data_IF_168227060998
#
_entry.id   IF_168227060998
#
_cell.length_a   1.000
_cell.length_b   1.000
_cell.length_c   1.000
_cell.angle_alpha   90.00
_cell.angle_beta   90.00
_cell.angle_gamma   90.00
#
_symmetry.space_group_name_H-M   'P 1'
#
loop_
_entity.id
_entity.type
_entity.pdbx_description
1 polymer ?
#
# COMPACT_ATOMS: atom_id res chain seq x y z
N UNK A 1 -23.06 8.86 25.14
CA UNK A 1 -23.53 8.48 25.95
C UNK A 1 -22.38 8.68 26.93
N UNK A 2 -22.32 8.32 28.33
CA UNK A 2 -22.04 8.10 29.35
C UNK A 2 -21.18 7.00 30.11
N UNK A 3 -20.25 6.68 30.20
CA UNK A 3 -19.77 5.57 31.35
C UNK A 3 -18.38 5.90 31.87
N UNK A 4 -18.77 4.93 32.99
CA UNK A 4 -17.73 5.19 33.58
C UNK A 4 -15.81 5.27 33.80
N UNK A 5 -15.93 4.29 32.71
CA UNK A 5 -15.08 4.25 31.78
C UNK A 5 -14.61 4.42 29.93
N UNK A 6 -14.29 4.56 29.17
CA UNK A 6 -13.93 4.96 28.00
C UNK A 6 -13.05 4.82 27.60
N UNK A 7 -12.94 3.43 26.12
CA UNK A 7 -12.06 2.70 25.46
C UNK A 7 -12.22 3.24 24.44
N UNK A 8 -10.86 3.89 23.68
CA UNK A 8 -10.44 4.47 22.30
C UNK A 8 -9.42 3.59 21.75
N UNK A 9 -10.70 2.69 20.62
CA UNK A 9 -9.72 1.33 19.95
C UNK A 9 -9.96 2.24 18.35
N UNK A 10 -10.21 3.57 17.75
CA UNK A 10 -10.37 3.46 16.61
C UNK A 10 -9.47 3.62 15.37
N UNK A 11 -7.99 2.90 15.84
CA UNK A 11 -6.81 2.61 15.07
C UNK A 11 -5.98 3.75 15.37
N UNK A 12 -4.75 3.56 14.40
CA UNK A 12 -3.39 4.63 14.08
C UNK A 12 -4.00 6.00 13.64
N UNK A 13 -4.75 6.53 13.32
CA UNK A 13 -5.41 7.32 12.67
C UNK A 13 -6.38 8.08 13.52
N UNK A 14 -7.16 7.64 13.44
CA UNK A 14 -8.48 7.93 15.05
C UNK A 14 -8.46 8.13 15.79
N UNK A 15 -7.97 6.92 16.69
CA UNK A 15 -7.70 7.45 18.03
C UNK A 15 -6.59 8.46 19.01
N UNK A 16 -6.05 9.13 18.10
CA UNK A 16 -5.19 10.55 18.36
C UNK A 16 -5.85 11.08 17.73
N UNK A 17 -6.53 11.71 16.66
CA UNK A 17 -7.68 12.07 16.36
C UNK A 17 -8.61 12.97 17.35
N UNK A 18 -9.61 11.55 18.23
CA UNK A 18 -10.57 11.72 18.52
C UNK A 18 -9.68 11.92 20.12
N UNK A 19 -8.46 11.70 20.71
CA UNK A 19 -7.99 12.06 21.67
C UNK A 19 -7.96 13.64 21.94
N UNK A 20 -7.01 14.33 20.42
CA UNK A 20 -6.91 15.58 20.37
C UNK A 20 -8.33 16.18 20.53
N UNK A 21 -9.92 15.63 19.95
CA UNK A 21 -10.80 16.48 19.71
C UNK A 21 -11.01 16.66 21.06
N UNK A 22 -10.85 16.20 22.28
CA UNK A 22 -11.49 16.16 23.51
C UNK A 22 -10.29 16.55 24.21
N UNK A 23 -9.45 17.68 23.80
CA UNK A 23 -8.99 18.43 24.48
C UNK A 23 -7.53 17.84 25.09
N UNK A 24 -7.23 16.48 24.57
CA UNK A 24 -5.78 15.51 25.20
C UNK A 24 -4.87 15.36 23.54
N UNK A 25 -3.83 16.50 23.85
CA UNK A 25 -2.91 16.36 22.57
C UNK A 25 -1.47 17.56 22.78
N UNK A 26 -0.83 17.51 21.65
CA UNK A 26 -0.09 18.74 21.55
C UNK A 26 -0.84 20.41 21.55
N UNK A 27 -0.72 21.13 23.32
CA UNK A 27 -1.14 22.17 23.38
C UNK A 27 -0.76 23.19 22.31
N UNK A 28 -0.25 23.13 21.53
CA UNK A 28 0.12 24.72 20.53
C UNK A 28 -0.94 23.86 19.43
N UNK A 29 -0.75 22.89 19.35
CA UNK A 29 -1.70 22.44 17.71
C UNK A 29 -3.03 22.64 18.48
N UNK A 30 -3.70 22.09 19.40
CA UNK A 30 -4.86 22.00 19.95
C UNK A 30 -5.70 23.67 19.87
N UNK A 31 -4.89 24.57 21.02
CA UNK A 31 -4.99 25.88 20.68
C UNK A 31 -5.48 26.55 19.20
N UNK A 32 -4.59 26.11 18.18
CA UNK A 32 -4.50 26.71 16.89
C UNK A 32 -5.58 26.49 16.45
N UNK A 33 -6.39 25.13 16.69
CA UNK A 33 -7.22 24.29 16.14
C UNK A 33 -8.51 24.96 16.70
N UNK A 34 -8.56 26.09 18.23
CA UNK A 34 -9.79 26.00 18.66
C UNK A 34 -10.11 25.28 19.95
N UNK A 35 -9.61 23.83 19.95
CA UNK A 35 -9.70 23.23 20.51
C UNK A 35 -9.05 23.41 22.40
N UNK A 36 -9.90 23.66 23.53
CA UNK A 36 -9.49 23.74 24.66
C UNK A 36 -8.18 22.54 25.52
N UNK A 37 -7.51 23.02 25.86
CA UNK A 37 -6.27 22.13 26.30
C UNK A 37 -6.65 21.58 27.71
N UNK A 38 -7.02 19.93 27.75
CA UNK A 38 -7.81 19.31 28.97
C UNK A 38 -6.45 18.86 29.50
N UNK A 39 -5.18 18.17 28.91
CA UNK A 39 -4.03 17.56 29.10
C UNK A 39 -3.28 17.75 27.79
N UNK A 40 -2.28 18.64 28.24
CA UNK A 40 -0.86 18.60 27.28
C UNK A 40 -0.08 17.08 26.97
N UNK A 41 -0.02 16.59 26.60
CA UNK A 41 0.39 14.99 25.58
C UNK A 41 0.98 15.49 24.22
N UNK A 42 2.02 15.60 23.92
CA UNK A 42 2.84 15.78 23.08
C UNK A 42 3.52 14.95 22.07
N UNK A 43 3.15 13.76 21.89
CA UNK A 43 3.23 12.49 21.36
C UNK A 43 1.96 12.07 20.91
N UNK A 44 0.75 12.95 21.47
CA UNK A 44 -0.48 12.05 20.77
C UNK A 44 -0.29 12.82 19.06
N UNK A 45 -0.39 12.09 18.04
CA UNK A 45 -0.71 12.14 16.82
C UNK A 45 1.12 11.41 16.22
N UNK A 46 1.89 11.72 17.04
CA UNK A 46 3.18 11.53 16.68
C UNK A 46 3.28 10.69 16.39
N UNK A 47 4.99 10.22 15.87
CA UNK A 47 5.61 8.71 15.98
C UNK A 47 4.81 7.82 15.04
N UNK A 48 3.79 8.35 13.68
CA UNK A 48 3.25 7.42 12.77
C UNK A 48 4.01 6.77 11.77
N UNK A 49 3.96 5.15 12.23
CA UNK A 49 4.76 4.30 11.22
C UNK A 49 3.55 3.53 9.95
N UNK A 50 3.96 3.32 8.90
CA UNK A 50 3.33 2.61 7.71
C UNK A 50 4.44 2.33 7.26
N UNK A 51 4.04 0.73 6.40
CA UNK A 51 4.83 -0.03 5.41
C UNK A 51 5.07 1.16 4.07
N UNK A 52 6.10 1.57 3.72
CA UNK A 52 6.61 1.95 2.50
C UNK A 52 6.99 0.20 1.68
N UNK A 53 5.86 0.94 0.39
CA UNK A 53 5.74 -0.73 -0.32
C UNK A 53 6.06 -0.15 -1.76
N UNK A 54 6.85 -1.51 -2.65
CA UNK A 54 6.73 -1.37 -3.92
C UNK A 54 6.32 -2.50 -4.59
N UNK A 55 6.06 -2.60 -5.60
CA UNK A 55 5.39 -3.59 -6.66
C UNK A 55 6.07 -3.62 -8.01
N UNK A 56 6.38 -4.83 -8.55
CA UNK A 56 6.33 -5.23 -9.69
C UNK A 56 5.12 -6.66 -10.08
N UNK A 57 4.84 -5.69 -11.12
CA UNK A 57 3.86 -6.44 -12.11
C UNK A 57 4.25 -7.62 -13.08
N UNK A 58 3.20 -8.66 -14.10
CA UNK A 58 3.65 -9.25 -15.03
C UNK A 58 2.15 -9.74 -15.39
N UNK A 59 2.12 -9.60 -16.64
CA UNK A 59 1.25 -10.39 -17.34
C UNK A 59 1.33 -11.52 -17.06
N UNK A 60 0.31 -12.63 -17.12
CA UNK A 60 0.22 -14.16 -16.37
C UNK A 60 -0.59 -14.69 -17.83
N UNK A 61 0.06 -15.60 -18.67
CA UNK A 61 -0.32 -16.60 -19.60
C UNK A 61 -1.86 -17.23 -19.27
N UNK A 62 -2.77 -17.56 -19.78
CA UNK A 62 -3.74 -18.22 -19.36
C UNK A 62 -3.69 -19.54 -18.40
N UNK A 63 -2.51 -20.05 -18.43
CA UNK A 63 -2.58 -21.31 -17.59
C UNK A 63 -1.84 -20.88 -16.54
N UNK A 64 -1.40 -19.53 -16.60
CA UNK A 64 -1.04 -19.42 -14.92
C UNK A 64 -1.65 -18.41 -14.39
N UNK A 65 -2.72 -18.09 -15.12
CA UNK A 65 -3.76 -17.59 -14.29
C UNK A 65 -4.98 -17.97 -12.92
N UNK A 66 -5.21 -17.53 -11.47
CA UNK A 66 -5.80 -17.97 -10.88
C UNK A 66 -7.46 -18.63 -11.45
N UNK A 67 -7.30 -19.96 -10.45
CA UNK A 67 -9.20 -20.58 -11.11
C UNK A 67 -9.91 -19.21 -10.25
N UNK A 68 -10.99 -18.86 -10.89
CA UNK A 68 -11.75 -18.56 -10.52
C UNK A 68 -12.64 -18.85 -9.46
N UNK A 69 -13.43 -19.79 -9.03
CA UNK A 69 -13.24 -20.92 -7.95
C UNK A 69 -12.42 -20.42 -6.34
N UNK A 70 -11.13 -20.27 -6.68
CA UNK A 70 -10.12 -20.10 -5.83
C UNK A 70 -10.57 -18.71 -5.06
N UNK A 71 -10.92 -17.63 -5.45
CA UNK A 71 -11.67 -16.22 -4.66
C UNK A 71 -10.14 -15.79 -4.33
N UNK A 72 -9.58 -16.25 -3.60
CA UNK A 72 -8.30 -15.19 -2.81
C UNK A 72 -7.82 -14.73 -3.88
N UNK A 73 -7.10 -13.75 -4.03
CA UNK A 73 -6.09 -12.97 -4.70
C UNK A 73 -4.51 -13.05 -4.09
N UNK A 74 -4.36 -12.67 -2.63
CA UNK A 74 -3.29 -12.94 -2.12
C UNK A 74 -2.79 -14.80 -1.35
N UNK A 75 -1.92 -15.25 -2.11
CA UNK A 75 -2.12 -16.40 -1.55
C UNK A 75 -0.73 -16.99 -1.17
N UNK A 76 0.81 -16.66 -1.23
CA UNK A 76 1.29 -16.45 -0.17
C UNK A 76 2.12 -15.32 0.21
N UNK A 77 2.63 -15.24 1.55
CA UNK A 77 3.32 -14.45 1.77
C UNK A 77 4.82 -14.56 2.16
N UNK A 78 6.22 -14.03 1.72
CA UNK A 78 7.57 -14.59 2.49
C UNK A 78 7.94 -13.38 3.54
N UNK A 79 8.69 -13.61 4.53
CA UNK A 79 9.39 -12.68 5.31
C UNK A 79 10.89 -13.08 5.26
N UNK A 80 12.10 -11.89 5.15
CA UNK A 80 13.03 -12.33 4.78
C UNK A 80 13.93 -10.93 5.11
N UNK A 81 15.13 -10.88 5.53
CA UNK A 81 15.96 -10.05 5.43
C UNK A 81 16.42 -9.40 4.63
N UNK A 82 16.85 -7.77 4.34
CA UNK A 82 17.43 -7.28 3.77
C UNK A 82 19.09 -7.54 3.69
N UNK A 83 19.35 -7.89 4.52
CA UNK A 83 21.12 -7.60 5.01
C UNK A 83 21.63 -6.34 5.57
N UNK A 84 20.69 -5.22 5.00
CA UNK A 84 21.09 -4.13 5.30
C UNK A 84 21.53 -2.93 6.66
N UNK A 85 22.72 -3.10 6.26
CA UNK A 85 23.66 -2.27 7.85
C UNK A 85 23.38 -2.81 9.27
N UNK A 86 22.44 -2.16 9.89
CA UNK A 86 22.00 -2.27 11.04
C UNK A 86 20.45 -2.71 11.47
N UNK A 87 19.86 -3.15 10.22
CA UNK A 87 18.59 -3.09 9.67
C UNK A 87 17.98 -4.84 10.95
N UNK A 88 17.15 -4.89 11.37
CA UNK A 88 16.75 -6.56 11.82
C UNK A 88 16.42 -7.34 11.10
N UNK A 89 16.81 -8.73 11.47
CA UNK A 89 16.17 -9.90 10.58
C UNK A 89 14.81 -9.75 10.89
N UNK A 90 14.43 -10.34 8.89
CA UNK A 90 12.65 -10.05 8.90
C UNK A 90 12.48 -8.96 8.34
N UNK A 91 13.45 -7.80 8.12
CA UNK A 91 12.86 -6.52 7.86
C UNK A 91 12.04 -6.52 6.63
N UNK A 92 11.76 -7.09 5.85
CA UNK A 92 11.30 -6.94 4.71
C UNK A 92 9.82 -8.33 4.37
N UNK A 93 9.32 -7.99 3.78
CA UNK A 93 8.41 -9.44 3.47
C UNK A 93 7.82 -8.96 1.68
N UNK A 94 7.79 -10.23 1.23
CA UNK A 94 6.72 -9.60 0.24
C UNK A 94 5.64 -10.71 0.03
N UNK A 95 4.68 -10.26 -0.65
CA UNK A 95 3.20 -11.01 -1.06
C UNK A 95 2.95 -11.26 -2.73
N UNK A 96 2.58 -12.61 -2.56
CA UNK A 96 2.02 -12.72 -4.45
C UNK A 96 0.86 -12.78 -4.20
N UNK A 97 0.45 -11.83 -5.58
CA UNK A 97 -0.68 -11.14 -5.78
C UNK A 97 -1.07 -11.77 -7.16
N UNK A 98 -2.51 -12.59 -7.10
CA UNK A 98 -2.41 -13.49 -8.35
C UNK A 98 -3.63 -12.90 -9.40
N UNK A 99 -4.03 -11.64 -8.80
CA UNK A 99 -5.08 -10.98 -9.36
C UNK A 99 -4.96 -9.39 -8.80
N UNK A 100 -4.66 -8.89 -9.76
CA UNK A 100 -4.51 -7.39 -9.25
C UNK A 100 -5.46 -6.37 -9.26
N UNK A 101 -6.70 -6.60 -9.77
CA UNK A 101 -7.86 -6.19 -9.66
C UNK A 101 -9.31 -6.97 -9.66
N UNK A 102 -10.26 -6.62 -10.29
CA UNK A 102 -11.65 -7.26 -9.57
C UNK A 102 -12.08 -7.23 -11.97
N UNK A 103 -11.55 -6.38 -12.41
CA UNK A 103 -12.03 -6.16 -14.00
C UNK A 103 -11.33 -6.83 -14.62
N UNK A 104 -11.54 -7.93 -15.38
CA UNK A 104 -10.81 -8.50 -16.73
C UNK A 104 -9.46 -8.38 -16.93
N UNK A 105 -8.88 -7.17 -17.27
CA UNK A 105 -7.59 -7.09 -17.33
C UNK A 105 -6.90 -7.09 -16.13
N UNK A 106 -7.27 -6.76 -14.40
CA UNK A 106 -6.19 -7.30 -13.81
C UNK A 106 -6.00 -8.50 -13.40
N UNK A 107 -7.31 -9.72 -13.77
CA UNK A 107 -7.07 -10.54 -13.51
C UNK A 107 -6.27 -11.86 -14.23
N UNK A 108 -5.09 -10.73 -15.24
CA UNK A 108 -4.35 -11.13 -16.55
C UNK A 108 -2.96 -10.73 -15.79
N UNK A 109 -3.17 -9.72 -14.68
CA UNK A 109 -2.01 -9.14 -14.09
C UNK A 109 -1.57 -9.95 -12.67
N UNK A 110 -0.27 -10.41 -12.45
CA UNK A 110 -0.16 -10.88 -11.67
C UNK A 110 0.97 -9.76 -10.81
N UNK A 111 0.97 -9.53 -9.49
CA UNK A 111 2.30 -8.71 -8.80
C UNK A 111 2.79 -9.66 -7.55
N UNK A 112 4.10 -9.10 -7.45
CA UNK A 112 4.54 -9.32 -6.75
C UNK A 112 4.81 -8.18 -5.57
N UNK A 113 4.26 -7.95 -4.87
CA UNK A 113 4.31 -6.99 -3.36
C UNK A 113 5.44 -6.60 -2.35
N UNK A 114 6.14 -5.83 -2.53
CA UNK A 114 7.20 -5.99 -1.35
C UNK A 114 7.06 -4.58 -0.43
N UNK A 115 7.38 -5.04 0.49
CA UNK A 115 7.65 -3.63 1.63
C UNK A 115 8.27 -3.88 3.06
N UNK A 116 8.92 -2.49 3.67
CA UNK A 116 9.54 -2.93 4.66
C UNK A 116 8.92 -3.03 6.23
N UNK A 117 8.79 -4.13 6.37
CA UNK A 117 8.09 -4.48 7.59
C UNK A 117 8.29 -3.58 8.85
N UNK A 118 9.24 -2.97 9.33
CA UNK A 118 9.37 -1.84 10.13
C UNK A 118 10.43 -0.61 9.47
N UNK A 119 9.48 1.05 9.23
CA UNK A 119 10.35 1.84 8.68
C UNK A 119 10.41 2.87 9.58
N UNK A 120 11.82 3.47 9.52
CA UNK A 120 12.42 3.97 9.86
C UNK A 120 12.00 5.63 9.91
N UNK A 121 10.84 5.80 8.84
CA UNK A 121 10.31 7.10 8.61
C UNK A 121 9.50 7.34 9.41
N UNK A 122 9.40 8.20 10.13
CA UNK A 122 7.93 9.10 11.07
C UNK A 122 7.04 9.58 10.52
N UNK A 123 5.87 9.71 10.21
CA UNK A 123 4.98 10.58 10.09
C UNK A 123 4.12 11.25 11.47
N UNK A 124 2.58 11.78 11.20
CA UNK A 124 2.03 12.33 12.18
C UNK A 124 0.54 12.39 11.64
N UNK A 125 0.26 12.46 12.77
CA UNK A 125 -1.86 12.45 12.75
C UNK A 125 -2.20 14.10 13.04
N UNK A 126 -2.29 15.09 12.65
CA UNK A 126 -2.88 16.03 13.14
C UNK A 126 -4.55 16.45 12.90
N UNK A 127 -4.96 17.38 13.34
CA UNK A 127 -6.24 17.85 13.37
C UNK A 127 -6.34 19.11 11.60
N UNK A 128 -7.38 18.80 11.11
CA UNK A 128 -7.66 19.92 10.07
C UNK A 128 -8.48 20.91 10.41
N UNK A 129 -9.43 20.76 11.94
CA UNK A 129 -10.25 21.59 12.40
C UNK A 129 -10.92 20.94 13.91
N UNK A 130 -11.45 21.77 14.53
CA UNK A 130 -12.29 21.26 15.72
C UNK A 130 -13.35 20.51 15.00
N UNK A 131 -14.12 20.88 13.64
CA UNK A 131 -15.42 20.13 13.30
C UNK A 131 -15.21 18.16 13.57
N UNK A 132 -15.65 17.92 13.82
CA UNK A 132 -15.24 15.95 14.30
C UNK A 132 -15.79 15.84 12.70
N UNK A 133 -16.47 15.63 12.00
CA UNK A 133 -16.48 15.49 10.23
C UNK A 133 -15.57 15.64 9.58
N UNK A 134 -14.74 16.30 10.12
CA UNK A 134 -13.34 16.97 9.11
C UNK A 134 -12.41 15.74 9.38
N UNK A 135 -11.83 14.79 8.22
CA UNK A 135 -11.13 14.12 8.08
C UNK A 135 -9.53 14.58 8.81
N UNK A 136 -8.67 13.86 10.08
CA UNK A 136 -7.79 13.99 10.55
C UNK A 136 -6.69 14.17 9.33
N UNK A 137 -5.86 15.46 9.01
CA UNK A 137 -4.28 15.34 8.30
C UNK A 137 -3.43 14.35 8.68
N UNK A 138 -2.81 13.48 8.01
CA UNK A 138 -2.16 12.53 7.37
C UNK A 138 -0.69 12.42 6.82
N UNK A 139 0.02 12.85 7.93
CA UNK A 139 1.22 12.73 7.32
C UNK A 139 2.24 11.21 7.40
N UNK A 140 2.03 10.80 6.33
CA UNK A 140 3.33 9.14 6.64
C UNK A 140 4.48 9.51 6.40
N UNK A 141 5.55 11.04 5.74
CA UNK A 141 6.55 11.07 5.72
C UNK A 141 7.75 9.99 4.89
N UNK A 142 7.06 8.72 4.35
CA UNK A 142 7.31 7.73 3.28
C UNK A 142 9.03 8.40 3.09
N UNK A 143 9.84 7.44 3.32
CA UNK A 143 11.47 7.56 2.60
C UNK A 143 12.27 8.69 3.31
N UNK A 144 11.98 9.11 4.33
CA UNK A 144 12.29 10.66 5.16
C UNK A 144 13.84 9.70 5.18
N UNK A 145 13.50 8.63 5.92
CA UNK A 145 14.31 7.96 6.30
C UNK A 145 15.61 7.12 5.59
N UNK A 146 16.80 7.76 5.02
CA UNK A 146 17.14 7.15 3.73
C UNK A 146 17.43 5.22 4.08
N UNK A 147 17.43 4.80 5.47
CA UNK A 147 17.32 3.44 5.05
C UNK A 147 16.27 2.92 4.47
N UNK A 148 14.81 3.40 4.43
CA UNK A 148 13.77 2.90 4.31
C UNK A 148 13.97 2.53 2.47
N UNK A 149 14.61 3.75 1.83
CA UNK A 149 14.74 4.11 0.54
C UNK A 149 15.40 3.10 0.13
N UNK A 150 16.85 2.76 0.92
CA UNK A 150 17.91 1.80 0.73
C UNK A 150 17.47 0.00 0.48
N UNK A 151 16.34 0.17 1.30
CA UNK A 151 15.62 -1.38 1.45
C UNK A 151 14.67 -1.62 0.57
N UNK A 152 14.12 -0.38 0.32
CA UNK A 152 13.26 -0.29 -1.22
C UNK A 152 13.61 -0.79 -2.32
N UNK A 153 15.39 -0.11 -2.33
CA UNK A 153 15.87 -0.31 -3.50
C UNK A 153 16.43 -1.53 -3.97
N UNK A 154 16.64 -2.38 -2.88
CA UNK A 154 16.82 -3.77 -2.70
C UNK A 154 15.86 -4.74 -3.24
N UNK A 155 15.10 -4.35 -2.70
CA UNK A 155 13.57 -4.71 -2.60
C UNK A 155 13.35 -5.38 -4.35
N UNK A 156 13.59 -3.85 -4.55
CA UNK A 156 12.75 -3.70 -6.15
C UNK A 156 13.78 -4.36 -7.10
N UNK A 157 15.08 -4.35 -6.99
CA UNK A 157 15.90 -5.37 -7.56
C UNK A 157 15.65 -6.78 -7.39
N UNK A 158 15.58 -7.12 -6.05
CA UNK A 158 15.52 -8.58 -5.62
C UNK A 158 14.13 -9.22 -6.26
N UNK A 159 12.98 -8.58 -6.24
CA UNK A 159 11.62 -8.56 -7.23
C UNK A 159 12.32 -8.72 -8.57
N UNK A 160 12.88 -8.18 -9.30
CA UNK A 160 13.88 -8.07 -10.45
C UNK A 160 14.19 -9.42 -10.85
N UNK A 161 15.21 -9.55 -9.91
CA UNK A 161 15.60 -11.27 -10.18
C UNK A 161 14.64 -12.23 -9.49
N UNK A 162 13.44 -11.91 -9.19
CA UNK A 162 12.76 -13.26 -8.96
C UNK A 162 12.05 -13.68 -10.13
N UNK A 163 11.19 -12.03 -11.00
CA UNK A 163 11.21 -12.34 -12.33
C UNK A 163 11.71 -13.07 -13.24
N UNK A 164 13.42 -12.76 -13.12
CA UNK A 164 13.74 -13.19 -14.23
C UNK A 164 14.52 -14.14 -14.12
N UNK A 165 14.01 -15.20 -13.13
CA UNK A 165 14.30 -16.60 -12.73
C UNK A 165 13.65 -17.84 -13.72
N UNK A 166 14.28 -18.55 -14.11
CA UNK A 166 13.78 -19.98 -15.11
C UNK A 166 12.50 -19.78 -14.72
N UNK A 167 12.13 -20.53 -13.21
CA UNK A 167 10.97 -20.90 -13.29
C UNK A 167 9.61 -19.65 -13.33
N UNK A 168 9.63 -19.04 -12.67
CA UNK A 168 8.90 -17.63 -13.19
C UNK A 168 8.41 -16.77 -14.38
N UNK A 169 9.92 -17.07 -15.16
CA UNK A 169 9.98 -16.61 -16.77
C UNK A 169 8.82 -17.20 -17.65
N UNK A 170 8.52 -18.66 -17.39
CA UNK A 170 7.89 -19.23 -18.35
C UNK A 170 5.86 -18.93 -17.43
N UNK A 171 5.84 -18.25 -16.43
CA UNK A 171 4.29 -17.98 -16.00
C UNK A 171 4.28 -16.53 -15.67
N UNK A 172 5.22 -15.84 -15.89
CA UNK A 172 4.96 -14.33 -15.76
C UNK A 172 6.03 -13.86 -16.90
N UNK A 173 4.79 -13.09 -18.00
CA UNK A 173 5.47 -12.36 -18.59
C UNK A 173 5.09 -10.74 -18.99
N UNK A 174 6.63 -10.25 -19.29
CA UNK A 174 6.84 -8.88 -19.73
C UNK A 174 6.43 -8.02 -18.33
N UNK A 175 7.71 -8.39 -17.78
CA UNK A 175 7.28 -7.84 -16.23
C UNK A 175 7.54 -6.12 -16.26
N UNK A 176 7.16 -5.51 -15.08
CA UNK A 176 7.31 -4.19 -14.76
C UNK A 176 7.01 -3.32 -13.60
N UNK A 177 7.44 -2.00 -13.16
CA UNK A 177 7.49 -1.54 -12.05
C UNK A 177 5.91 -1.50 -11.77
N UNK A 178 5.12 -1.97 -11.23
CA UNK A 178 3.84 -1.60 -10.61
C UNK A 178 3.72 0.27 -10.01
N UNK A 179 2.64 1.05 -10.45
CA UNK A 179 2.84 2.14 -10.07
C UNK A 179 0.83 2.17 -9.99
N UNK A 180 1.00 3.40 -9.20
CA UNK A 180 -0.75 3.53 -8.78
C UNK A 180 -1.09 4.90 -9.24
N UNK A 181 -1.17 5.16 -9.93
CA UNK A 181 -1.12 6.33 -10.99
C UNK A 181 -2.69 6.70 -11.17
N UNK A 182 -3.01 8.05 -11.48
CA UNK A 182 -4.34 8.59 -11.70
C UNK A 182 -4.95 7.66 -12.44
N UNK A 183 -4.57 7.21 -13.56
CA UNK A 183 -5.20 6.50 -14.28
C UNK A 183 -5.02 5.07 -13.92
N UNK A 184 -4.49 4.40 -13.72
CA UNK A 184 -4.90 3.15 -12.59
C UNK A 184 -5.97 3.45 -11.72
N UNK A 185 -6.25 4.54 -10.81
CA UNK A 185 -7.40 4.28 -10.06
C UNK A 185 -8.38 4.53 -10.63
N UNK A 186 -8.45 5.55 -11.77
CA UNK A 186 -9.49 5.41 -12.79
C UNK A 186 -10.34 4.13 -13.64
N UNK A 187 -9.23 3.59 -13.64
CA UNK A 187 -9.79 1.93 -14.04
C UNK A 187 -10.29 1.16 -13.52
N UNK A 188 -9.71 1.60 -11.96
CA UNK A 188 -10.44 0.59 -11.10
C UNK A 188 -11.62 0.86 -10.35
N UNK A 189 -12.18 2.58 -10.79
CA UNK A 189 -13.81 2.53 -10.62
C UNK A 189 -14.60 1.61 -11.17
N UNK A 190 -15.79 0.99 -10.34
CA UNK A 190 -16.63 0.31 -10.56
C UNK A 190 -18.15 0.74 -11.26
N UNK A 191 -17.60 0.37 -12.49
CA UNK A 191 -18.51 1.23 -13.71
C UNK A 191 -18.86 0.23 -14.86
N UNK A 192 -19.58 0.08 -15.74
CA UNK A 192 -20.08 -0.33 -17.07
C UNK A 192 -19.03 0.11 -18.02
N UNK A 193 -18.81 1.01 -18.18
CA UNK A 193 -17.65 1.97 -18.96
C UNK A 193 -16.38 1.12 -18.75
N UNK A 194 -15.44 1.11 -17.55
CA UNK A 194 -13.90 0.28 -17.61
C UNK A 194 -14.27 -1.07 -17.36
N UNK A 195 -15.75 -1.16 -17.06
CA UNK A 195 -15.98 -3.00 -17.96
C UNK A 195 -15.89 -3.28 -18.89
N UNK A 196 -16.20 -2.58 -19.74
CA UNK A 196 -15.78 -2.89 -21.42
C UNK A 196 -14.83 -2.53 -22.05
N UNK A 197 -14.03 -1.31 -21.20
CA UNK A 197 -12.55 -0.86 -21.59
C UNK A 197 -11.37 -1.87 -20.83
N UNK A 198 -11.70 -2.22 -19.47
CA UNK A 198 -10.69 -3.30 -19.38
C UNK A 198 -10.93 -5.18 -19.62
N UNK A 199 -12.07 -5.17 -20.48
CA UNK A 199 -12.62 -6.58 -21.27
C UNK A 199 -11.86 -6.48 -22.90
N UNK A 200 -11.97 -4.96 -23.36
CA UNK A 200 -10.88 -4.92 -24.85
C UNK A 200 -9.72 -5.07 -24.50
N UNK A 201 -8.97 -4.14 -23.50
CA UNK A 201 -7.42 -3.89 -23.10
C UNK A 201 -7.30 -5.60 -22.79
N UNK A 202 -7.59 -6.35 -22.07
CA UNK A 202 -7.21 -7.80 -22.00
C UNK A 202 -7.81 -8.66 -22.95
N UNK A 203 -8.52 -8.29 -23.70
CA UNK A 203 -8.48 -9.08 -24.67
C UNK A 203 -7.05 -8.93 -25.83
N UNK A 204 -6.78 -7.37 -25.96
CA UNK A 204 -5.18 -7.12 -26.41
C UNK A 204 -4.27 -7.54 -25.67
N UNK A 205 -4.02 -7.89 -24.67
CA UNK A 205 -3.26 -8.29 -24.03
C UNK A 205 -2.66 -9.79 -23.90
N UNK A 206 -4.01 -10.37 -24.56
CA UNK A 206 -4.27 -12.16 -24.70
C UNK A 206 -3.37 -12.13 -26.35
N UNK A 207 -3.79 -11.25 -26.66
CA UNK A 207 -2.91 -11.43 -28.30
C UNK A 207 -1.17 -11.18 -28.29
N UNK A 208 -0.37 -10.99 -29.62
CA UNK A 208 0.80 -11.32 -29.92
C UNK A 208 1.98 -10.23 -28.86
N UNK A 209 2.42 -10.99 -28.14
CA UNK A 209 3.84 -9.97 -27.46
C UNK A 209 4.12 -8.78 -27.53
N UNK A 210 3.79 -8.43 -28.70
CA UNK A 210 4.11 -7.19 -29.61
C UNK A 210 3.61 -5.98 -28.95
N UNK A 211 1.96 -6.36 -29.10
CA UNK A 211 1.12 -5.52 -28.96
C UNK A 211 1.01 -5.73 -27.04
N UNK A 212 1.10 -6.73 -26.00
CA UNK A 212 1.13 -6.34 -24.93
C UNK A 212 2.38 -5.45 -24.34
N UNK A 213 3.64 -5.31 -24.82
CA UNK A 213 4.80 -4.38 -24.67
C UNK A 213 4.09 -3.33 -24.66
N UNK A 214 3.10 -2.78 -25.48
CA UNK A 214 2.83 -1.48 -25.73
C UNK A 214 1.61 -0.52 -25.10
N UNK A 215 1.03 -1.87 -24.41
CA UNK A 215 0.23 -1.48 -23.25
C UNK A 215 0.82 -1.28 -21.48
N UNK A 216 1.56 -2.03 -20.99
CA UNK A 216 2.52 -1.91 -20.10
C UNK A 216 3.66 -1.42 -19.86
#
# INVERSE_FOLDING_TARGET
FRGNEIILSSGAIHSPALLMRSGVGPADHLRATGIDVVQALPGVGQNLHEHPTVAVSAYLPKASRLDPRTGRHLQIQMRFSSNLGDCPPGDMAISTIAKSAWHPLGRRLGSLQLWANRSYSRGQVTLASDDWRAMPVVEFNFLSARRDMDRLMFGLRFLAGIFDSPPLKAHALDAFPSSWSARAKAVTAINLRNRILTSIVAGMMDGPGALRRLLV
#
